data_IF_615008977572
#
_entry.id   IF_615008977572
#
_cell.length_a   1.000
_cell.length_b   1.000
_cell.length_c   1.000
_cell.angle_alpha   90.00
_cell.angle_beta   90.00
_cell.angle_gamma   90.00
#
_symmetry.space_group_name_H-M   'P 1'
#
loop_
_entity.id
_entity.type
_entity.pdbx_description
1 polymer ?
#
# COMPACT_ATOMS: atom_id res chain seq x y z
N UNK A 1 -0.06 3.26 -7.46
CA UNK A 1 1.33 3.11 -7.61
C UNK A 1 1.55 3.31 -9.19
N UNK A 2 2.88 3.48 -9.72
CA UNK A 2 3.02 3.65 -11.06
C UNK A 2 2.28 3.26 -12.37
N UNK A 3 1.99 1.91 -11.76
CA UNK A 3 0.96 0.79 -12.65
C UNK A 3 0.04 1.60 -13.08
N UNK A 4 -0.86 2.24 -11.56
CA UNK A 4 -2.09 2.19 -12.11
C UNK A 4 -2.24 3.49 -13.43
N UNK A 5 -1.80 4.35 -13.65
CA UNK A 5 -2.03 4.99 -14.66
C UNK A 5 -1.98 4.17 -15.80
N UNK A 6 -0.64 3.37 -16.53
CA UNK A 6 -1.15 2.35 -17.43
C UNK A 6 -2.06 1.77 -17.42
N UNK A 7 -2.36 1.31 -16.59
CA UNK A 7 -3.83 0.02 -16.34
C UNK A 7 -4.95 0.61 -17.19
N UNK A 8 -4.80 1.91 -16.29
CA UNK A 8 -6.41 2.72 -16.96
C UNK A 8 -6.03 3.16 -18.17
N UNK A 9 -4.66 3.89 -18.48
CA UNK A 9 -4.77 4.30 -19.96
C UNK A 9 -4.96 2.64 -20.85
N UNK A 10 -4.98 1.85 -20.56
CA UNK A 10 -4.98 0.69 -21.29
C UNK A 10 -6.16 0.21 -21.65
N UNK A 11 -7.32 0.59 -20.69
CA UNK A 11 -8.51 0.55 -20.34
C UNK A 11 -8.89 1.79 -21.38
N UNK A 12 -8.21 2.44 -21.55
CA UNK A 12 -9.10 3.85 -22.93
C UNK A 12 -9.73 4.98 -22.08
N UNK A 13 -9.05 4.77 -20.42
CA UNK A 13 -9.20 6.34 -20.01
C UNK A 13 -9.03 7.54 -20.10
N UNK A 14 -9.31 8.84 -20.52
CA UNK A 14 -8.94 10.02 -20.34
C UNK A 14 -7.80 10.33 -19.47
N UNK A 15 -6.77 11.09 -19.34
CA UNK A 15 -5.57 11.39 -18.86
C UNK A 15 -6.46 12.34 -17.54
N UNK A 16 -7.59 13.26 -18.01
CA UNK A 16 -8.36 13.88 -16.57
C UNK A 16 -8.92 12.99 -16.01
N UNK A 17 -9.20 12.04 -16.11
CA UNK A 17 -10.00 10.68 -15.37
C UNK A 17 -9.00 9.87 -14.42
N UNK A 18 -8.17 9.64 -15.58
CA UNK A 18 -6.71 9.10 -14.42
C UNK A 18 -6.26 10.04 -13.32
N UNK A 19 -6.01 11.11 -13.84
CA UNK A 19 -5.35 12.35 -12.51
C UNK A 19 -6.60 12.39 -11.53
N UNK A 20 -7.74 13.11 -11.72
CA UNK A 20 -9.00 12.68 -10.49
C UNK A 20 -8.59 11.54 -9.81
N UNK A 21 -8.63 10.40 -10.56
CA UNK A 21 -8.75 9.42 -9.42
C UNK A 21 -7.54 9.16 -8.57
N UNK A 22 -6.31 9.43 -9.31
CA UNK A 22 -5.01 9.82 -8.32
C UNK A 22 -4.93 10.47 -7.44
N UNK A 23 -5.50 11.73 -7.75
CA UNK A 23 -5.38 13.00 -6.66
C UNK A 23 -5.90 12.60 -5.82
N UNK A 24 -7.86 11.92 -5.79
CA UNK A 24 -8.85 11.52 -4.78
C UNK A 24 -7.85 10.70 -3.90
N UNK A 25 -6.94 9.59 -4.23
CA UNK A 25 -6.41 8.87 -2.80
C UNK A 25 -5.62 9.62 -2.32
N UNK A 26 -4.70 10.46 -3.20
CA UNK A 26 -3.32 10.79 -2.61
C UNK A 26 -4.04 11.99 -1.55
N UNK A 27 -5.26 13.00 -2.05
CA UNK A 27 -5.61 13.55 -0.57
C UNK A 27 -6.43 12.93 0.08
N UNK A 28 -7.17 11.57 0.16
CA UNK A 28 -7.40 10.78 1.47
C UNK A 28 -6.49 11.10 1.79
N UNK A 29 -5.15 10.24 1.77
CA UNK A 29 -3.76 9.87 2.48
C UNK A 29 -3.47 10.78 3.06
N UNK A 30 -3.23 12.03 2.55
CA UNK A 30 -3.08 13.07 3.06
C UNK A 30 -3.95 13.90 4.64
N UNK A 31 -5.13 14.30 4.31
CA UNK A 31 -6.21 14.14 5.07
C UNK A 31 -6.09 13.25 6.14
N UNK A 32 -5.90 11.69 6.23
CA UNK A 32 -5.80 10.52 6.87
C UNK A 32 -4.58 10.51 7.92
N UNK A 33 -3.36 10.87 7.51
CA UNK A 33 -2.34 11.09 7.94
C UNK A 33 -2.21 11.31 9.71
N UNK A 34 -3.12 12.59 10.06
CA UNK A 34 -2.57 13.07 11.20
C UNK A 34 -3.99 11.95 12.06
N UNK A 35 -4.68 12.27 12.18
CA UNK A 35 -5.86 10.59 12.64
C UNK A 35 -5.13 9.64 12.50
N UNK A 36 -4.62 8.96 11.67
CA UNK A 36 -3.77 7.69 11.18
C UNK A 36 -2.91 7.78 12.06
N UNK A 37 -2.15 8.88 12.41
CA UNK A 37 -0.80 8.81 13.78
C UNK A 37 -1.55 8.56 14.95
N UNK A 38 -2.57 9.57 15.15
CA UNK A 38 -3.02 9.59 16.91
C UNK A 38 -3.81 7.99 17.14
N UNK A 39 -4.60 7.38 16.05
CA UNK A 39 -4.96 6.01 16.28
C UNK A 39 -3.99 4.59 16.37
N UNK A 40 -2.64 5.02 15.62
CA UNK A 40 -1.96 4.49 15.25
C UNK A 40 -1.06 4.04 16.84
N UNK A 41 -0.76 5.45 17.49
CA UNK A 41 0.19 5.66 18.80
C UNK A 41 -0.85 5.16 19.88
N UNK A 42 -2.61 5.26 19.65
CA UNK A 42 -3.11 4.91 20.50
C UNK A 42 -3.52 3.33 21.14
N UNK A 43 -2.94 2.55 19.70
CA UNK A 43 -3.65 1.12 19.90
C UNK A 43 -2.55 0.13 20.44
N UNK A 44 -2.79 -0.63 21.09
CA UNK A 44 -1.80 -1.88 21.84
C UNK A 44 -1.72 -2.96 20.17
N UNK A 45 -2.68 -2.96 19.56
CA UNK A 45 -2.69 -4.01 18.48
C UNK A 45 -2.35 -3.69 17.03
N UNK A 46 -0.83 -3.25 17.21
CA UNK A 46 -0.03 -2.66 15.89
C UNK A 46 -0.36 -3.79 15.09
N UNK A 47 0.02 -4.80 14.78
CA UNK A 47 -0.08 -5.76 13.48
C UNK A 47 -1.28 -6.08 13.13
N UNK A 48 -2.41 -5.73 13.59
CA UNK A 48 -4.06 -5.66 13.38
C UNK A 48 -4.17 -4.97 12.16
N UNK A 49 -3.35 -3.63 13.05
CA UNK A 49 -3.70 -2.52 12.00
C UNK A 49 -3.40 -2.51 10.44
N UNK A 50 -1.78 -2.91 10.41
CA UNK A 50 -0.98 -3.44 9.60
C UNK A 50 -1.70 -4.78 8.47
N UNK A 51 -2.14 -6.08 8.87
CA UNK A 51 -2.94 -6.74 8.14
C UNK A 51 -3.86 -6.45 7.87
N UNK A 52 -4.73 -5.25 8.31
CA UNK A 52 -6.12 -5.53 7.70
C UNK A 52 -5.91 -4.10 7.02
N UNK A 53 -4.87 -3.03 7.06
CA UNK A 53 -4.32 -2.34 6.00
C UNK A 53 -4.18 -2.87 4.63
N UNK A 54 -3.28 -4.08 4.70
CA UNK A 54 -2.85 -4.54 3.65
C UNK A 54 -4.06 -5.27 2.40
N UNK A 55 -4.81 -6.16 4.04
CA UNK A 55 -5.96 -6.53 3.70
C UNK A 55 -7.10 -5.58 2.26
N UNK A 56 -7.43 -4.29 2.96
CA UNK A 56 -7.91 -3.28 2.48
C UNK A 56 -7.48 -2.78 1.04
N UNK A 57 -6.09 -2.72 1.24
CA UNK A 57 -5.68 -2.29 0.19
C UNK A 57 -5.60 -3.40 -0.98
N UNK A 58 -5.43 -4.64 -0.91
CA UNK A 58 -5.81 -5.77 -1.94
C UNK A 58 -7.25 -6.10 -2.57
N UNK A 59 -8.06 -5.83 -1.42
CA UNK A 59 -9.37 -5.78 -1.94
C UNK A 59 -9.24 -4.52 -3.02
N UNK A 60 -9.37 -3.22 -2.63
CA UNK A 60 -9.72 -2.47 -3.18
C UNK A 60 -9.02 -2.24 -4.59
N UNK A 61 -7.65 -2.68 -4.71
CA UNK A 61 -7.11 -3.35 -6.50
C UNK A 61 -7.81 -4.04 -6.88
N UNK A 62 -8.11 -5.31 -6.11
CA UNK A 62 -8.59 -6.42 -7.19
C UNK A 62 -10.17 -5.65 -7.36
N UNK A 63 -10.94 -4.87 -6.55
CA UNK A 63 -12.09 -4.09 -6.89
C UNK A 63 -11.62 -2.89 -8.38
N UNK A 64 -10.80 -2.37 -8.24
CA UNK A 64 -10.37 -1.42 -9.43
C UNK A 64 -9.87 -2.33 -10.79
N UNK A 65 -9.55 -3.72 -10.73
CA UNK A 65 -9.33 -4.62 -11.91
C UNK A 65 -10.75 -4.92 -12.39
N UNK A 66 -11.51 -5.07 -11.36
CA UNK A 66 -12.90 -5.85 -11.87
C UNK A 66 -13.71 -4.75 -12.83
N UNK A 67 -13.67 -3.93 -12.32
CA UNK A 67 -14.53 -2.55 -12.30
C UNK A 67 -14.07 -1.65 -13.36
N UNK A 68 -14.86 -1.37 -14.67
CA UNK A 68 -13.93 0.07 -15.65
C UNK A 68 -14.73 1.22 -15.35
N UNK A 69 -15.93 1.43 -14.32
CA UNK A 69 -16.54 2.53 -13.60
C UNK A 69 -15.86 3.81 -12.86
N UNK A 70 -15.45 4.89 -13.26
CA UNK A 70 -14.57 5.95 -12.90
C UNK A 70 -15.08 6.00 -11.55
N UNK A 71 -16.15 6.10 -10.89
CA UNK A 71 -17.13 5.91 -9.80
C UNK A 71 -16.00 5.23 -8.90
N UNK A 72 -16.12 3.50 -9.20
CA UNK A 72 -15.69 2.14 -8.42
C UNK A 72 -13.89 2.91 -8.29
N UNK A 73 -13.20 2.97 -9.49
CA UNK A 73 -11.75 3.57 -9.20
C UNK A 73 -11.39 4.68 -8.24
N UNK A 74 -12.42 5.27 -8.14
CA UNK A 74 -12.12 6.60 -6.92
C UNK A 74 -12.48 5.82 -5.95
N UNK A 75 -13.60 5.52 -5.27
CA UNK A 75 -13.46 4.90 -4.39
C UNK A 75 -12.53 3.90 -3.71
N UNK A 76 -12.12 3.37 -4.61
CA UNK A 76 -10.74 2.22 -4.59
C UNK A 76 -9.84 2.99 -4.16
N UNK A 77 -9.37 3.67 -4.55
CA UNK A 77 -8.18 4.63 -4.44
C UNK A 77 -8.08 5.66 -2.91
N UNK A 78 -9.62 5.90 -2.71
CA UNK A 78 -9.37 6.45 -1.39
C UNK A 78 -9.62 6.11 -0.41
N UNK A 79 -10.14 4.68 -0.57
CA UNK A 79 -10.04 3.20 0.46
C UNK A 79 -8.64 2.83 0.37
N UNK A 80 -8.03 2.69 -0.44
CA UNK A 80 -6.35 2.18 -0.69
C UNK A 80 -5.73 3.75 0.04
N UNK A 81 -6.24 5.03 -0.20
CA UNK A 81 -4.92 6.22 0.06
C UNK A 81 -5.12 5.88 1.82
N UNK A 82 -6.51 6.07 2.38
CA UNK A 82 -6.76 5.56 3.97
C UNK A 82 -5.81 4.63 4.20
N UNK A 83 -5.80 3.51 3.70
CA UNK A 83 -5.65 2.60 4.67
C UNK A 83 -3.83 2.80 4.13
N UNK A 84 -3.52 3.29 3.48
CA UNK A 84 -2.13 3.31 3.28
C UNK A 84 -1.59 4.32 4.53
N UNK A 85 -2.41 5.14 4.82
CA UNK A 85 -1.95 6.21 5.59
C UNK A 85 -1.84 6.09 6.95
N UNK A 86 -2.65 4.24 7.57
CA UNK A 86 -2.51 3.94 8.91
C UNK A 86 -1.17 3.32 8.58
N UNK A 87 -0.98 2.14 7.78
CA UNK A 87 0.60 1.47 7.79
C UNK A 87 1.98 2.20 8.35
N UNK A 88 2.26 2.97 7.09
CA UNK A 88 3.26 3.90 8.29
C UNK A 88 3.12 4.11 9.25
N UNK A 89 2.51 5.41 10.28
CA UNK A 89 2.74 5.18 11.83
C UNK A 89 2.85 3.88 12.39
N UNK A 90 1.76 2.82 12.47
CA UNK A 90 1.85 1.49 12.82
C UNK A 90 3.52 1.03 12.63
N UNK A 91 3.97 0.90 11.79
CA UNK A 91 5.18 0.17 11.41
C UNK A 91 6.44 1.04 12.18
N UNK A 92 6.15 2.11 11.91
CA UNK A 92 7.32 2.91 12.91
C UNK A 92 7.06 2.63 14.39
N UNK A 93 5.36 2.30 14.82
CA UNK A 93 5.08 2.32 16.33
C UNK A 93 5.61 0.51 16.44
N UNK A 94 5.84 -0.03 15.86
CA UNK A 94 6.22 -1.31 15.75
C UNK A 94 7.81 -1.35 16.15
N UNK A 95 8.55 -0.90 15.36
CA UNK A 95 10.14 -0.36 15.26
C UNK A 95 10.28 -0.27 16.50
N UNK A 96 9.53 1.53 17.04
CA UNK A 96 10.24 1.88 18.03
C UNK A 96 9.68 0.68 19.40
N UNK A 97 8.78 -0.09 19.67
CA UNK A 97 8.18 -0.74 20.70
C UNK A 97 9.43 -2.27 20.22
N UNK A 98 10.22 -2.59 19.34
CA UNK A 98 10.69 -3.33 19.52
C UNK A 98 12.44 -3.16 19.95
N UNK A 99 13.12 -2.12 19.08
CA UNK A 99 14.20 -1.49 19.22
C UNK A 99 14.31 -0.07 20.22
N UNK A 100 13.24 0.13 20.94
CA UNK A 100 13.77 1.44 21.81
C UNK A 100 14.44 2.55 20.90
N UNK A 101 14.19 3.60 21.78
CA UNK A 101 14.68 5.12 21.00
C UNK A 101 15.60 4.95 21.11
N UNK A 102 16.73 4.70 21.29
CA UNK A 102 18.39 4.35 20.91
C UNK A 102 18.13 3.56 19.54
N UNK A 103 17.82 2.39 19.30
CA UNK A 103 17.63 1.60 18.28
C UNK A 103 16.72 2.27 16.94
N UNK A 104 15.66 2.63 17.72
CA UNK A 104 14.65 3.63 16.57
C UNK A 104 15.67 3.89 15.01
N UNK A 105 16.50 4.74 15.07
CA UNK A 105 16.89 5.56 13.73
C UNK A 105 17.31 5.18 12.62
N UNK A 106 18.31 3.72 13.76
CA UNK A 106 19.24 2.86 12.75
C UNK A 106 18.19 1.79 12.18
N UNK A 107 17.26 1.34 12.76
CA UNK A 107 15.93 0.25 12.00
C UNK A 107 15.43 1.11 11.20
N UNK A 108 14.79 2.05 11.41
CA UNK A 108 14.22 2.90 10.68
C UNK A 108 14.63 2.86 9.21
N UNK A 109 16.31 3.38 9.47
CA UNK A 109 16.91 3.01 8.09
C UNK A 109 17.24 2.50 7.69
N UNK A 110 17.16 0.85 7.97
CA UNK A 110 17.37 0.00 7.53
C UNK A 110 15.78 -0.70 6.80
N UNK A 111 14.89 -0.42 7.44
CA UNK A 111 13.34 -0.36 7.30
C UNK A 111 12.94 0.77 5.49
N UNK A 112 13.24 1.99 5.98
CA UNK A 112 13.41 2.57 4.44
C UNK A 112 14.36 1.48 3.45
N UNK A 113 15.69 1.57 3.73
CA UNK A 113 16.11 0.81 2.69
C UNK A 113 15.78 -0.38 2.24
N UNK A 114 15.24 -1.51 2.63
CA UNK A 114 14.28 -2.48 2.49
C UNK A 114 13.29 -1.80 1.68
N UNK A 115 12.66 -0.70 2.35
CA UNK A 115 11.18 -0.43 1.18
C UNK A 115 11.56 0.04 0.04
N UNK A 116 12.39 1.02 0.01
CA UNK A 116 12.75 1.37 -1.21
C UNK A 116 13.58 0.02 -2.31
N UNK A 117 14.61 -0.85 -2.13
CA UNK A 117 14.98 -1.88 -2.53
C UNK A 117 13.55 -2.93 -2.44
N UNK A 118 12.95 -2.94 -2.11
CA UNK A 118 11.50 -4.43 -2.23
C UNK A 118 10.71 -2.91 -3.20
N UNK A 119 10.49 -1.96 -3.25
CA UNK A 119 9.29 -1.01 -4.44
C UNK A 119 10.45 -1.26 -5.71
N UNK A 120 11.89 -1.14 -5.51
CA UNK A 120 12.59 -1.62 -6.91
C UNK A 120 12.84 -2.49 -7.63
N UNK A 121 12.36 -3.85 -6.84
CA UNK A 121 12.40 -5.27 -7.28
C UNK A 121 11.02 -5.16 -7.40
N UNK A 122 10.22 -4.69 -6.66
CA UNK A 122 8.35 -5.21 -7.03
C UNK A 122 7.99 -4.46 -8.58
N UNK A 123 8.74 -3.17 -9.13
CA UNK A 123 8.64 -2.42 -10.01
C UNK A 123 9.55 -3.18 -10.72
N UNK A 124 10.47 -3.95 -11.12
CA UNK A 124 11.30 -4.44 -12.08
C UNK A 124 10.25 -6.26 -12.02
N UNK A 125 9.93 -6.48 -11.28
CA UNK A 125 9.01 -7.79 -11.28
C UNK A 125 7.26 -7.59 -12.29
N UNK A 126 6.95 -6.69 -11.78
CA UNK A 126 5.96 -6.35 -11.96
C UNK A 126 5.91 -5.39 -13.77
N UNK A 127 7.28 -4.67 -14.00
CA UNK A 127 7.17 -4.76 -15.08
C UNK A 127 7.65 -5.62 -16.63
N UNK A 128 8.56 -6.91 -15.87
CA UNK A 128 8.31 -8.02 -16.69
C UNK A 128 6.81 -8.75 -16.89
N UNK A 129 6.43 -8.73 -15.56
CA UNK A 129 5.25 -9.83 -15.70
C UNK A 129 4.21 -9.00 -16.59
N UNK A 130 3.84 -7.51 -16.72
CA UNK A 130 2.96 -6.96 -18.07
C UNK A 130 3.62 -6.98 -19.20
N UNK A 131 4.32 -7.02 -18.94
CA UNK A 131 5.57 -7.24 -20.78
C UNK A 131 4.81 -8.61 -21.07
N UNK A 132 5.33 -9.78 -20.23
CA UNK A 132 5.07 -11.00 -20.87
C UNK A 132 3.73 -11.52 -21.09
N UNK A 133 3.01 -11.43 -20.22
CA UNK A 133 1.70 -12.10 -19.62
C UNK A 133 0.08 -10.93 -19.43
N UNK A 134 0.68 -9.69 -19.97
CA UNK A 134 -0.15 -8.43 -19.74
C UNK A 134 -0.36 -7.99 -18.18
N UNK A 135 -1.30 -6.85 -17.77
CA UNK A 135 -1.69 -6.48 -16.72
C UNK A 135 -2.72 -7.17 -16.06
N UNK A 136 -3.14 -8.22 -15.96
CA UNK A 136 -3.15 -8.53 -15.02
C UNK A 136 -2.98 -9.76 -14.05
N UNK A 137 -1.07 -10.25 -15.08
CA UNK A 137 -0.23 -10.80 -14.19
C UNK A 137 0.02 -10.10 -12.74
N UNK A 138 0.04 -8.39 -13.04
CA UNK A 138 0.82 -7.35 -11.98
C UNK A 138 -0.18 -7.36 -10.56
N UNK A 139 -1.59 -7.14 -11.17
CA UNK A 139 -2.56 -7.87 -10.05
C UNK A 139 -2.15 -8.95 -9.26
N UNK A 140 -2.01 -10.13 -9.91
CA UNK A 140 -1.61 -11.13 -9.52
C UNK A 140 -0.34 -11.58 -8.31
N UNK A 141 0.79 -10.86 -8.95
CA UNK A 141 2.02 -10.20 -8.22
C UNK A 141 1.46 -9.94 -6.92
N UNK A 142 0.68 -8.40 -7.26
CA UNK A 142 0.49 -7.56 -5.50
C UNK A 142 -0.10 -7.89 -5.01
N UNK A 143 -1.32 -9.27 -5.31
CA UNK A 143 -1.53 -9.86 -4.58
C UNK A 143 -0.64 -11.04 -3.98
N UNK A 144 -0.27 -11.77 -4.29
CA UNK A 144 1.21 -12.43 -3.62
C UNK A 144 2.28 -11.68 -2.89
N UNK A 145 2.30 -10.49 -3.63
CA UNK A 145 3.31 -9.84 -2.21
C UNK A 145 2.32 -9.44 -1.01
N UNK A 146 1.27 -9.32 -1.06
CA UNK A 146 0.03 -8.94 -0.15
C UNK A 146 0.29 -9.78 1.24
N UNK A 147 0.31 -10.74 0.20
CA UNK A 147 0.17 -12.12 1.34
C UNK A 147 1.58 -12.33 1.92
N UNK A 148 2.68 -12.43 1.27
CA UNK A 148 3.96 -12.32 1.66
C UNK A 148 4.37 -11.57 3.15
N UNK A 149 3.83 -9.99 3.01
CA UNK A 149 3.78 -9.23 3.91
C UNK A 149 2.55 -9.13 4.81
N UNK A 150 2.01 -9.85 4.78
CA UNK A 150 0.61 -10.50 5.75
C UNK A 150 1.29 -11.63 6.55
N UNK A 151 2.38 -12.37 5.84
CA UNK A 151 3.00 -13.55 6.70
C UNK A 151 4.23 -13.10 7.44
N UNK A 152 4.58 -11.96 6.73
CA UNK A 152 5.95 -11.47 7.21
C UNK A 152 5.72 -10.45 8.51
N UNK A 153 4.09 -9.76 8.80
CA UNK A 153 4.29 -8.72 9.67
C UNK A 153 3.29 -10.11 10.95
N UNK A 154 2.83 -11.42 10.63
CA UNK A 154 2.61 -11.99 11.77
C UNK A 154 4.10 -12.78 12.24
N UNK A 155 5.01 -12.53 11.55
CA UNK A 155 6.36 -13.26 12.12
C UNK A 155 6.92 -12.14 12.94
N UNK A 156 6.45 -10.97 13.18
CA UNK A 156 6.87 -10.07 14.01
C UNK A 156 7.14 -10.23 15.22
N UNK A 157 7.58 -10.36 16.38
CA UNK A 157 8.13 -10.69 17.55
C UNK A 157 7.00 -9.73 18.68
N UNK A 158 6.16 -9.97 19.26
CA UNK A 158 5.47 -8.64 19.78
C UNK A 158 4.22 -8.56 19.87
N UNK A 159 3.51 -7.40 20.15
CA UNK A 159 2.46 -6.60 19.78
C UNK A 159 2.96 -5.49 19.08
#
# INVERSE_FOLDING_TARGET
GPFLGIFLTERHWRPDEIGLVMTCGGIAGLLATLPAGIAADATRHKKIIVLLGCLVITVATLLLWYSNQTWTAMVSQVVAGLAAAFIGPTVAGITLGLTGQRGFNQQMGRNEAFNHGGNTIAALLAGFSAWYWGMGAVFILMTVMAIFAAFATLAIRGN
#
